data_IF_144974281589
#
_entry.id   IF_144974281589
#
_cell.length_a   1.000
_cell.length_b   1.000
_cell.length_c   1.000
_cell.angle_alpha   90.00
_cell.angle_beta   90.00
_cell.angle_gamma   90.00
#
_symmetry.space_group_name_H-M   'P 1'
#
loop_
_entity.id
_entity.type
_entity.pdbx_description
1 polymer ?
#
# COMPACT_ATOMS: atom_id res chain seq x y z
N UNK A 1 -26.33 -24.72 46.75
CA UNK A 1 -24.92 -24.67 46.65
C UNK A 1 -24.42 -24.54 45.18
N UNK A 2 -25.44 -25.15 44.43
CA UNK A 2 -25.05 -25.16 42.78
C UNK A 2 -25.03 -23.65 42.32
N UNK A 3 -26.19 -22.65 42.78
CA UNK A 3 -26.26 -21.43 42.13
C UNK A 3 -25.17 -20.31 41.81
N UNK A 4 -24.15 -20.38 42.96
CA UNK A 4 -23.01 -19.51 43.21
C UNK A 4 -22.22 -19.82 42.11
N UNK A 5 -21.57 -20.77 41.76
CA UNK A 5 -20.63 -21.37 41.19
C UNK A 5 -21.34 -21.04 39.27
N UNK A 6 -22.32 -20.88 39.13
CA UNK A 6 -22.80 -21.05 37.55
C UNK A 6 -22.83 -19.56 37.09
N UNK A 7 -23.05 -18.72 38.21
CA UNK A 7 -22.71 -17.41 38.20
C UNK A 7 -21.43 -16.41 37.97
N UNK A 8 -20.33 -17.73 38.38
CA UNK A 8 -18.49 -17.12 38.36
C UNK A 8 -18.38 -17.93 36.87
N UNK A 9 -18.88 -18.18 36.35
CA UNK A 9 -18.64 -19.91 35.43
C UNK A 9 -18.69 -18.58 33.75
N UNK A 10 -19.92 -17.69 34.23
CA UNK A 10 -20.27 -16.83 32.69
C UNK A 10 -19.71 -15.78 32.96
N UNK A 11 -19.52 -15.19 34.28
CA UNK A 11 -18.82 -13.75 34.31
C UNK A 11 -17.57 -14.00 33.92
N UNK A 12 -16.83 -14.89 34.00
CA UNK A 12 -15.50 -15.39 33.20
C UNK A 12 -15.32 -15.36 32.07
N UNK A 13 -16.49 -16.28 31.49
CA UNK A 13 -16.31 -16.34 29.82
C UNK A 13 -17.02 -14.75 29.34
N UNK A 14 -17.22 -13.73 29.74
CA UNK A 14 -17.79 -12.88 29.34
C UNK A 14 -16.71 -11.66 29.11
N UNK A 15 -15.62 -11.75 30.56
CA UNK A 15 -14.73 -11.16 30.77
C UNK A 15 -13.20 -11.82 29.69
N UNK A 16 -12.86 -13.07 29.60
CA UNK A 16 -12.48 -13.19 28.74
C UNK A 16 -12.74 -12.87 26.85
N UNK A 17 -13.77 -13.17 26.83
CA UNK A 17 -14.64 -12.54 25.41
C UNK A 17 -14.12 -11.13 25.15
N UNK A 18 -14.36 -9.94 26.53
CA UNK A 18 -14.23 -8.38 26.22
C UNK A 18 -12.92 -8.74 26.04
N UNK A 19 -11.58 -8.99 26.76
CA UNK A 19 -10.41 -8.98 25.96
C UNK A 19 -10.00 -9.52 25.19
N UNK A 20 -10.55 -10.47 24.01
CA UNK A 20 -10.13 -11.04 22.68
C UNK A 20 -10.73 -9.94 21.99
N UNK A 21 -11.75 -9.23 22.04
CA UNK A 21 -12.38 -8.15 21.19
C UNK A 21 -11.86 -6.67 21.17
N UNK A 22 -11.13 -6.50 22.20
CA UNK A 22 -10.09 -5.51 22.81
C UNK A 22 -8.47 -6.05 22.06
N UNK A 23 -7.99 -7.28 22.22
CA UNK A 23 -7.22 -7.51 21.13
C UNK A 23 -6.66 -7.50 19.93
N UNK A 24 -8.05 -7.30 19.24
CA UNK A 24 -8.47 -7.59 17.62
C UNK A 24 -8.85 -6.08 17.27
N UNK A 25 -8.63 -4.85 18.20
CA UNK A 25 -9.26 -3.64 17.52
C UNK A 25 -7.89 -2.47 17.53
N UNK A 26 -6.68 -3.53 17.28
CA UNK A 26 -5.87 -2.87 16.86
C UNK A 26 -5.10 -3.21 16.05
N UNK A 27 -5.30 -3.35 14.79
CA UNK A 27 -5.10 -3.17 13.50
C UNK A 27 -4.71 -1.60 13.06
N UNK A 28 -3.30 -1.29 13.43
CA UNK A 28 -2.62 -0.61 12.87
C UNK A 28 -2.44 -0.40 11.57
N UNK A 29 -3.78 0.27 10.92
CA UNK A 29 -3.47 0.27 9.11
C UNK A 29 -2.39 1.65 9.10
N UNK A 30 -1.20 0.90 8.05
CA UNK A 30 -0.30 2.27 8.31
C UNK A 30 -0.56 2.76 6.60
N UNK A 31 -0.19 3.90 6.35
CA UNK A 31 -0.35 4.71 5.57
C UNK A 31 0.58 5.55 4.71
N UNK A 32 0.34 5.60 2.97
CA UNK A 32 1.97 5.97 2.54
C UNK A 32 2.69 7.15 3.26
N UNK A 33 2.24 8.01 4.29
CA UNK A 33 2.60 8.69 5.09
C UNK A 33 3.90 7.80 5.82
N UNK A 34 3.71 6.48 6.20
CA UNK A 34 4.39 6.33 7.23
C UNK A 34 5.83 5.82 7.11
N UNK A 35 6.24 6.22 5.81
CA UNK A 35 7.54 5.95 5.71
C UNK A 35 7.89 4.60 5.17
N UNK A 36 7.13 4.00 4.27
CA UNK A 36 6.87 2.34 4.03
C UNK A 36 7.89 2.01 3.09
N UNK A 37 8.62 2.51 2.59
CA UNK A 37 9.78 2.45 1.39
C UNK A 37 10.73 3.42 1.54
N UNK A 38 11.88 2.29 1.11
CA UNK A 38 13.39 3.36 1.60
C UNK A 38 13.91 4.08 0.20
N UNK A 39 14.30 5.25 0.81
CA UNK A 39 14.99 5.92 -0.69
C UNK A 39 15.83 4.78 -1.69
N UNK A 40 16.67 3.74 -1.51
CA UNK A 40 17.40 3.13 -1.91
C UNK A 40 16.80 2.43 -3.00
N UNK A 41 15.00 2.23 -2.09
CA UNK A 41 14.34 1.01 -3.14
C UNK A 41 13.49 1.84 -4.25
N UNK A 42 13.60 3.42 -3.58
CA UNK A 42 12.97 4.24 -5.06
C UNK A 42 13.81 4.37 -5.77
N UNK A 43 15.34 4.74 -5.87
CA UNK A 43 16.21 4.61 -6.81
C UNK A 43 16.58 3.34 -7.57
N UNK A 44 16.42 2.13 -7.20
CA UNK A 44 16.71 0.62 -8.03
C UNK A 44 15.05 1.10 -9.03
N UNK A 45 13.94 1.80 -8.27
CA UNK A 45 12.43 1.68 -9.06
C UNK A 45 12.77 2.93 -10.08
N UNK A 46 13.47 3.96 -10.44
CA UNK A 46 13.56 4.61 -11.62
C UNK A 46 14.39 4.27 -12.19
N UNK A 47 15.42 3.06 -11.79
CA UNK A 47 15.98 2.70 -13.08
C UNK A 47 14.96 1.98 -14.21
N UNK A 48 13.87 0.83 -13.20
CA UNK A 48 13.38 0.17 -14.10
C UNK A 48 12.29 0.37 -14.41
N UNK A 49 12.03 1.42 -13.94
CA UNK A 49 11.07 2.78 -14.68
C UNK A 49 11.17 3.00 -15.95
N UNK A 50 12.50 3.52 -16.22
CA UNK A 50 12.82 4.12 -17.64
C UNK A 50 13.20 2.84 -18.61
N UNK A 51 13.25 1.47 -18.30
CA UNK A 51 13.24 0.53 -18.52
C UNK A 51 11.72 -0.40 -19.48
N UNK A 52 11.11 0.04 -18.55
CA UNK A 52 9.83 -0.74 -18.71
C UNK A 52 8.81 0.08 -18.89
N UNK A 53 8.57 1.76 -18.15
CA UNK A 53 7.19 2.18 -17.80
C UNK A 53 7.41 3.26 -18.62
N UNK A 54 8.46 3.82 -18.94
CA UNK A 54 7.91 5.66 -19.30
C UNK A 54 8.45 5.93 -20.94
N UNK A 55 8.14 4.53 -21.52
CA UNK A 55 7.85 4.94 -23.32
C UNK A 55 6.46 5.15 -23.00
N UNK A 56 5.13 4.65 -22.20
CA UNK A 56 3.88 5.03 -21.80
C UNK A 56 3.39 5.99 -21.03
N UNK A 57 4.30 6.00 -20.03
CA UNK A 57 3.83 6.68 -18.81
C UNK A 57 4.56 7.77 -18.49
N UNK A 58 5.87 8.05 -19.50
CA UNK A 58 6.09 9.75 -19.75
C UNK A 58 7.56 9.76 -19.15
N UNK A 59 8.32 10.32 -18.70
CA UNK A 59 9.98 10.73 -18.27
C UNK A 59 9.14 11.14 -16.86
N UNK A 60 8.17 12.05 -16.69
CA UNK A 60 7.95 12.64 -15.59
C UNK A 60 6.71 11.86 -14.86
N UNK A 61 6.02 10.39 -15.12
CA UNK A 61 4.84 9.87 -14.82
C UNK A 61 3.99 10.52 -15.35
N UNK A 62 3.86 11.90 -16.47
CA UNK A 62 2.75 12.38 -16.17
C UNK A 62 1.58 11.97 -17.23
N UNK A 63 2.14 10.79 -18.18
CA UNK A 63 0.80 9.68 -18.32
C UNK A 63 0.86 10.87 -20.37
N UNK A 64 -0.08 10.11 -20.79
CA UNK A 64 -0.75 10.75 -22.13
C UNK A 64 -2.47 10.63 -22.57
N UNK A 65 -2.27 10.18 -23.58
CA UNK A 65 -3.64 9.69 -24.35
C UNK A 65 -3.62 8.69 -24.28
N UNK A 66 -2.74 7.78 -23.91
CA UNK A 66 -3.14 5.87 -24.41
C UNK A 66 -2.53 5.67 -22.56
N UNK A 67 -1.46 6.22 -21.40
CA UNK A 67 -1.17 5.94 -20.66
C UNK A 67 -1.96 7.07 -19.74
N UNK A 68 -2.54 6.95 -18.59
CA UNK A 68 -2.73 7.60 -17.53
C UNK A 68 -1.72 7.61 -16.58
N UNK A 69 -1.64 9.04 -15.93
CA UNK A 69 -0.41 9.77 -15.40
C UNK A 69 -0.70 8.59 -14.27
N UNK A 70 0.88 8.78 -13.35
CA UNK A 70 1.02 7.98 -12.43
C UNK A 70 1.74 8.86 -11.00
N UNK A 71 1.48 10.00 -11.31
CA UNK A 71 2.03 11.04 -10.36
C UNK A 71 0.81 12.48 -10.26
N UNK A 72 0.82 13.36 -9.69
CA UNK A 72 0.28 14.02 -9.23
C UNK A 72 -1.15 14.06 -8.90
N UNK A 73 -2.19 15.16 -9.08
CA UNK A 73 -3.15 15.18 -8.82
C UNK A 73 -4.95 14.09 -8.45
N UNK A 74 -4.75 13.44 -10.28
CA UNK A 74 -5.48 12.67 -10.71
C UNK A 74 -4.98 11.29 -10.59
N UNK A 75 -3.53 10.99 -9.98
CA UNK A 75 -3.13 9.69 -9.64
C UNK A 75 -3.47 9.84 -8.61
N UNK A 76 -3.24 10.54 -7.42
CA UNK A 76 -3.46 10.81 -6.21
C UNK A 76 -5.08 10.32 -5.77
N UNK A 77 -6.35 11.00 -6.80
CA UNK A 77 -7.07 11.09 -6.30
C UNK A 77 -8.05 9.47 -6.68
N UNK A 78 -7.52 9.02 -7.61
CA UNK A 78 -7.89 7.67 -8.36
C UNK A 78 -7.34 6.41 -7.23
N UNK A 79 -6.47 6.86 -6.00
CA UNK A 79 -5.97 5.69 -5.42
C UNK A 79 -6.06 6.29 -4.26
N UNK A 80 -6.42 7.28 -4.19
CA UNK A 80 -7.11 7.84 -2.68
C UNK A 80 -8.15 6.74 -1.50
N UNK A 81 -7.91 6.53 -0.24
CA UNK A 81 -8.45 5.50 0.58
C UNK A 81 -8.47 4.15 0.24
N UNK A 82 -8.09 3.65 -0.54
CA UNK A 82 -7.76 2.93 -1.78
C UNK A 82 -6.57 1.96 -0.74
N UNK A 83 -6.51 0.37 -0.51
CA UNK A 83 -5.18 -0.22 -0.03
C UNK A 83 -4.31 -0.24 -1.30
N UNK A 84 -3.01 -0.15 -0.48
CA UNK A 84 -1.97 0.38 -1.52
C UNK A 84 -1.90 -1.17 -2.08
N UNK A 85 -1.70 -2.51 -1.95
CA UNK A 85 -1.78 -3.21 -2.41
C UNK A 85 -3.13 -3.68 -3.70
N UNK A 86 -3.85 -2.65 -3.80
CA UNK A 86 -4.30 -2.89 -4.95
C UNK A 86 -3.40 -2.64 -6.42
N UNK A 87 -2.51 -1.22 -6.41
CA UNK A 87 -2.06 -0.47 -6.86
C UNK A 87 -0.70 -1.53 -7.28
N UNK A 88 -0.25 -2.05 -6.45
CA UNK A 88 1.01 -2.82 -6.38
C UNK A 88 0.03 -4.44 -7.73
N UNK A 89 -0.68 -4.55 -7.25
CA UNK A 89 -1.73 -5.73 -7.86
C UNK A 89 -1.71 -5.21 -9.45
N UNK A 90 -2.01 -4.23 -9.73
CA UNK A 90 -2.36 -3.55 -11.05
C UNK A 90 -0.90 -3.60 -11.74
N UNK A 91 0.28 -3.17 -10.93
CA UNK A 91 1.68 -3.25 -11.53
C UNK A 91 1.88 -4.36 -12.08
N UNK A 92 1.58 -5.67 -11.01
CA UNK A 92 2.06 -6.76 -11.32
C UNK A 92 1.60 -7.80 -11.97
N UNK A 93 -0.17 -7.43 -12.28
CA UNK A 93 -0.41 -8.15 -13.29
C UNK A 93 -1.15 -7.62 -14.50
N UNK A 94 -1.23 -6.62 -14.76
CA UNK A 94 -1.06 -5.56 -15.72
C UNK A 94 -0.35 -4.95 -16.70
N UNK A 95 0.52 -4.66 -16.09
CA UNK A 95 1.87 -3.82 -16.40
C UNK A 95 3.31 -4.36 -16.71
N UNK A 96 4.47 -4.16 -17.56
CA UNK A 96 4.04 -3.16 -19.12
C UNK A 96 2.78 -3.94 -19.75
N UNK A 97 1.98 -2.74 -20.40
CA UNK A 97 0.76 -3.67 -21.19
C UNK A 97 1.73 -3.67 -22.61
N UNK A 98 2.03 -4.79 -22.38
CA UNK A 98 2.48 -5.52 -23.81
C UNK A 98 2.34 -7.25 -23.22
N UNK A 99 3.15 -7.80 -24.21
CA UNK A 99 3.65 -9.25 -23.91
C UNK A 99 3.94 -9.21 -22.91
N UNK A 100 4.85 -8.21 -21.85
CA UNK A 100 5.69 -8.77 -21.41
C UNK A 100 4.55 -8.72 -19.55
N UNK A 101 3.36 -8.20 -19.96
CA UNK A 101 2.20 -7.76 -18.86
C UNK A 101 2.48 -9.17 -17.72
N UNK A 102 2.86 -8.95 -16.58
CA UNK A 102 2.62 -9.81 -15.81
C UNK A 102 3.91 -10.86 -15.71
N UNK A 103 5.17 -10.64 -16.33
CA UNK A 103 6.54 -11.30 -16.21
C UNK A 103 7.49 -10.76 -15.19
N UNK A 104 7.61 -9.39 -14.95
CA UNK A 104 8.55 -8.55 -13.93
C UNK A 104 8.30 -9.80 -12.66
N UNK A 105 9.05 -9.74 -11.73
CA UNK A 105 9.51 -10.36 -10.35
C UNK A 105 8.27 -9.37 -9.69
N UNK A 106 8.14 -10.05 -8.52
CA UNK A 106 7.64 -9.43 -7.24
C UNK A 106 8.41 -8.61 -7.09
N UNK A 107 9.61 -8.60 -6.34
CA UNK A 107 10.63 -7.69 -6.11
C UNK A 107 10.25 -6.10 -6.97
N UNK A 108 10.62 -6.35 -8.41
CA UNK A 108 10.97 -5.20 -9.53
C UNK A 108 9.63 -4.85 -9.42
N UNK A 109 8.51 -5.62 -9.18
CA UNK A 109 6.82 -4.49 -8.84
C UNK A 109 6.89 -3.33 -7.48
N UNK A 110 7.75 -4.19 -6.84
CA UNK A 110 7.69 -3.52 -5.34
C UNK A 110 8.31 -2.42 -5.53
N UNK A 111 9.63 -2.15 -6.00
CA UNK A 111 10.89 -1.47 -6.38
C UNK A 111 10.10 -0.24 -7.55
N UNK A 112 9.53 -0.59 -8.41
CA UNK A 112 8.47 0.21 -9.37
C UNK A 112 7.37 0.89 -8.26
N UNK A 113 6.57 0.54 -7.65
CA UNK A 113 6.07 0.68 -6.75
C UNK A 113 6.69 2.15 -5.76
N UNK A 114 7.96 1.50 -5.40
CA UNK A 114 8.67 2.57 -4.31
C UNK A 114 8.89 3.89 -4.98
N UNK A 115 9.11 3.54 -6.03
CA UNK A 115 9.53 4.95 -7.24
C UNK A 115 8.21 5.58 -7.32
N UNK A 116 7.14 5.09 -8.22
CA UNK A 116 5.51 5.80 -7.84
C UNK A 116 5.59 6.43 -6.93
N UNK A 117 5.44 6.13 -5.63
CA UNK A 117 5.13 6.69 -4.51
C UNK A 117 5.95 7.83 -3.89
N UNK A 118 7.52 7.69 -4.67
CA UNK A 118 8.83 8.95 -4.14
C UNK A 118 8.20 9.97 -4.28
N UNK A 119 8.29 9.84 -6.29
CA UNK A 119 7.53 10.79 -7.21
C UNK A 119 5.79 11.39 -6.52
N UNK A 120 5.47 10.98 -5.94
CA UNK A 120 3.64 11.88 -5.10
C UNK A 120 4.30 12.18 -4.03
N UNK A 121 5.71 12.44 -3.53
CA UNK A 121 6.76 13.04 -2.65
C UNK A 121 5.40 12.64 -1.32
N UNK A 122 5.39 10.75 -1.25
CA UNK A 122 5.06 10.30 -0.15
C UNK A 122 6.88 9.94 0.90
N UNK A 123 6.71 10.12 2.02
CA UNK A 123 8.17 9.95 2.47
C UNK A 123 8.71 8.57 2.44
N UNK A 124 10.23 8.51 2.43
CA UNK A 124 10.71 7.01 2.61
C UNK A 124 11.22 6.88 4.22
N UNK A 125 11.41 5.29 4.15
CA UNK A 125 11.11 4.80 5.59
C UNK A 125 12.32 4.36 6.08
N UNK A 126 12.59 3.80 7.03
CA UNK A 126 13.57 2.75 6.71
C UNK A 126 13.75 1.12 6.25
N UNK A 127 12.55 0.75 6.34
CA UNK A 127 12.35 -0.71 6.08
C UNK A 127 12.05 -0.64 4.25
N UNK A 128 11.91 -1.52 3.31
CA UNK A 128 11.88 -1.78 1.80
C UNK A 128 10.22 -2.15 1.86
N UNK A 129 9.33 -1.35 1.06
CA UNK A 129 8.19 -2.37 0.64
C UNK A 129 8.23 -3.67 0.48
N UNK A 130 7.52 -3.92 1.05
CA UNK A 130 6.97 -5.83 0.67
C UNK A 130 6.46 -5.66 -0.98
N UNK A 131 7.00 -7.24 -1.32
CA UNK A 131 6.43 -7.68 -2.79
C UNK A 131 5.37 -8.45 -2.36
N UNK A 132 4.63 -8.42 -1.31
CA UNK A 132 3.42 -9.36 -1.25
C UNK A 132 2.12 -8.32 -0.74
N UNK A 133 1.04 -8.53 -1.94
CA UNK A 133 -0.06 -8.06 -1.97
C UNK A 133 -0.81 -7.97 -0.25
N UNK A 134 -0.39 -9.17 -0.04
CA UNK A 134 -1.89 -9.01 1.53
C UNK A 134 -0.78 -8.28 2.02
N UNK A 135 0.00 -8.04 2.31
CA UNK A 135 0.81 -7.30 3.66
C UNK A 135 0.70 -5.86 2.89
N UNK A 136 0.89 -5.76 1.80
CA UNK A 136 0.56 -4.16 1.42
C UNK A 136 -1.25 -4.07 0.94
N UNK A 137 -2.30 -4.72 1.34
CA UNK A 137 -3.07 -4.29 2.11
C UNK A 137 -3.56 -3.54 3.15
N UNK A 138 -2.76 -4.08 3.54
CA UNK A 138 -2.71 -3.49 5.33
C UNK A 138 -2.18 -1.77 5.41
N UNK A 139 -2.07 -1.50 3.99
CA UNK A 139 -1.23 -0.08 4.11
C UNK A 139 -2.42 0.83 2.93
N UNK A 140 -2.60 1.88 3.64
CA UNK A 140 -3.89 2.70 2.85
C UNK A 140 -2.73 3.89 2.12
N UNK A 141 -3.08 3.94 1.04
CA UNK A 141 -3.13 5.09 -0.28
C UNK A 141 -3.86 6.21 0.24
N UNK A 142 -3.61 7.21 0.88
CA UNK A 142 -4.18 8.48 1.59
C UNK A 142 -3.32 10.07 0.96
N UNK A 143 -4.13 10.55 0.14
CA UNK A 143 -4.27 11.65 0.23
C UNK A 143 -4.10 12.63 1.46
N UNK A 144 -3.12 13.69 1.73
CA UNK A 144 -3.49 14.02 3.10
C UNK A 144 -4.08 15.49 2.69
N UNK A 145 -5.15 15.00 3.10
CA UNK A 145 -6.64 16.54 3.53
C UNK A 145 -6.22 17.75 3.42
N UNK A 146 -5.45 19.07 3.08
CA UNK A 146 -5.29 20.01 4.23
C UNK A 146 -6.46 19.70 5.08
N UNK A 147 -5.36 19.72 6.53
CA UNK A 147 -6.27 20.41 7.62
C UNK A 147 -6.22 21.66 7.47
N UNK A 148 -7.48 21.87 7.29
CA UNK A 148 -7.81 23.99 7.46
C UNK A 148 -7.47 23.83 9.26
N UNK A 149 -6.26 24.68 8.87
CA UNK A 149 -6.10 25.72 10.60
C UNK A 149 -7.04 26.40 10.97
#
# INVERSE_FOLDING_TARGET
>A
VKSRYTIFAVAGIVAISAVYSALRAQETTLSVWDGVYTSLQAERGNALYREHCEDCHGEELEGDAEAPPLSGGTFQTNWDGLPLGNLYTRIRRDMPLNKDAGKLSPEVDADLLAYILSVNHFPPGRAELPHAAEVLNQIRFEIKSGRKQ
#
